data_IF_141511711025
#
_entry.id   IF_141511711025
#
_cell.length_a   1.000
_cell.length_b   1.000
_cell.length_c   1.000
_cell.angle_alpha   90.00
_cell.angle_beta   90.00
_cell.angle_gamma   90.00
#
_symmetry.space_group_name_H-M   'P 1'
#
loop_
_entity.id
_entity.type
_entity.pdbx_description
1 polymer ?
#
# COMPACT_ATOMS: atom_id res chain seq x y z
N UNK A 1 -20.82 6.31 11.55
CA UNK A 1 -21.93 6.30 12.21
C UNK A 1 -22.57 7.27 11.76
N UNK A 2 -22.26 8.85 12.08
CA UNK A 2 -22.80 9.73 11.46
C UNK A 2 -23.29 9.57 9.80
N UNK A 3 -22.19 9.47 9.20
CA UNK A 3 -21.81 9.52 7.79
C UNK A 3 -23.20 8.48 7.19
N UNK A 4 -23.00 7.14 7.58
CA UNK A 4 -24.04 6.18 8.02
C UNK A 4 -25.03 6.43 7.78
N UNK A 5 -25.72 7.27 8.75
CA UNK A 5 -27.25 7.37 8.91
C UNK A 5 -27.68 8.52 8.51
N UNK A 6 -26.65 9.46 7.40
CA UNK A 6 -26.91 10.28 6.56
C UNK A 6 -26.68 9.89 5.55
N UNK A 7 -26.71 8.57 4.86
CA UNK A 7 -26.46 7.93 3.53
C UNK A 7 -25.46 8.38 2.85
N UNK A 8 -24.38 8.57 3.74
CA UNK A 8 -23.45 9.01 2.61
C UNK A 8 -22.54 7.63 2.67
N UNK A 9 -22.67 6.45 3.22
CA UNK A 9 -22.34 5.03 2.88
C UNK A 9 -22.00 4.55 1.58
N UNK A 10 -23.94 5.23 1.37
CA UNK A 10 -24.48 4.71 -0.16
C UNK A 10 -24.40 5.16 -1.46
N UNK A 11 -24.17 6.37 -1.07
CA UNK A 11 -23.45 7.66 -1.89
C UNK A 11 -22.16 6.90 -2.41
N UNK A 12 -21.19 7.25 -1.45
CA UNK A 12 -19.64 6.74 -1.68
C UNK A 12 -19.50 5.54 -2.36
N UNK A 13 -20.68 3.95 -2.10
CA UNK A 13 -20.34 2.75 -2.65
C UNK A 13 -20.59 2.95 -3.92
N UNK A 14 -22.08 3.64 -4.27
CA UNK A 14 -22.29 3.97 -5.79
C UNK A 14 -21.50 4.83 -6.84
N UNK A 15 -20.57 5.73 -5.61
CA UNK A 15 -19.73 6.49 -7.21
C UNK A 15 -18.19 5.33 -7.46
N UNK A 16 -17.92 4.48 -6.45
CA UNK A 16 -17.19 3.65 -6.34
C UNK A 16 -17.43 2.73 -6.99
N UNK A 17 -18.50 2.11 -7.61
CA UNK A 17 -19.03 0.76 -7.79
C UNK A 17 -18.36 0.16 -9.22
N UNK A 18 -18.32 1.92 -10.06
CA UNK A 18 -17.61 1.02 -11.50
C UNK A 18 -16.42 0.83 -11.01
N UNK A 19 -15.48 1.49 -10.56
CA UNK A 19 -13.88 1.01 -9.76
C UNK A 19 -13.66 -0.17 -9.13
N UNK A 20 -14.69 -0.51 -8.34
CA UNK A 20 -14.81 -1.87 -7.92
C UNK A 20 -15.16 -2.83 -8.74
N UNK A 21 -16.13 -2.46 -9.72
CA UNK A 21 -16.28 -3.42 -10.54
C UNK A 21 -15.24 -3.73 -11.72
N UNK A 22 -14.35 -3.02 -12.19
CA UNK A 22 -13.76 -2.95 -12.55
C UNK A 22 -12.69 -4.05 -12.03
N UNK A 23 -12.43 -4.23 -11.35
CA UNK A 23 -11.27 -4.68 -10.15
C UNK A 23 -11.85 -6.31 -9.61
N UNK A 24 -13.33 -6.42 -9.91
CA UNK A 24 -14.04 -7.65 -9.59
C UNK A 24 -14.55 -7.61 -7.83
N UNK A 25 -14.26 -6.42 -7.29
CA UNK A 25 -14.79 -6.71 -5.68
C UNK A 25 -16.01 -6.07 -5.77
N UNK A 26 -16.95 -6.63 -4.79
CA UNK A 26 -18.52 -5.53 -4.36
C UNK A 26 -18.77 -3.97 -4.19
N UNK A 27 -19.35 -3.40 -3.96
CA UNK A 27 -19.64 -1.79 -3.97
C UNK A 27 -19.08 -1.48 -2.84
N UNK A 28 -19.25 -2.02 -1.69
CA UNK A 28 -19.31 -1.63 -0.65
C UNK A 28 -17.35 -2.02 -0.24
N UNK A 29 -17.33 -2.28 -0.62
CA UNK A 29 -15.52 -2.46 -0.63
C UNK A 29 -14.86 -0.87 -0.97
N UNK A 30 -15.31 -0.57 -1.97
CA UNK A 30 -15.29 1.02 -2.14
C UNK A 30 -15.22 1.72 -0.68
N UNK A 31 -15.65 2.07 0.01
CA UNK A 31 -15.64 2.65 0.69
C UNK A 31 -14.20 2.00 1.97
N UNK A 32 -13.90 0.62 2.26
CA UNK A 32 -12.47 0.11 2.77
C UNK A 32 -11.45 0.91 1.81
N UNK A 33 -11.70 1.07 1.00
CA UNK A 33 -10.28 1.65 -0.07
C UNK A 33 -10.39 2.69 0.50
N UNK A 34 -11.30 3.83 -0.07
CA UNK A 34 -11.55 5.04 0.01
C UNK A 34 -10.61 5.71 1.62
N UNK A 35 -11.58 5.06 2.46
CA UNK A 35 -10.95 4.94 3.89
C UNK A 35 -9.51 4.99 3.87
N UNK A 36 -8.70 3.87 3.40
CA UNK A 36 -7.18 3.26 3.52
C UNK A 36 -6.17 4.22 2.71
N UNK A 37 -7.12 4.96 1.54
CA UNK A 37 -6.58 5.85 0.43
C UNK A 37 -6.14 7.10 1.40
N UNK A 38 -7.11 8.19 1.93
CA UNK A 38 -7.13 9.01 2.74
C UNK A 38 -6.22 9.00 4.10
N UNK A 39 -6.35 7.62 5.07
CA UNK A 39 -6.24 7.64 6.26
C UNK A 39 -5.07 6.77 6.39
N UNK A 40 -5.57 5.08 6.29
CA UNK A 40 -4.07 4.18 6.70
C UNK A 40 -5.06 3.00 6.71
N UNK A 41 -4.20 2.21 6.41
CA UNK A 41 -4.10 0.16 6.39
C UNK A 41 -5.52 0.17 7.57
N UNK A 42 -4.70 0.74 8.93
CA UNK A 42 -5.48 0.22 9.78
C UNK A 42 -6.83 0.87 9.70
N UNK A 43 -7.08 2.24 9.21
CA UNK A 43 -8.19 2.77 9.32
C UNK A 43 -9.47 1.67 8.51
N UNK A 44 -8.79 1.72 7.17
CA UNK A 44 -9.02 0.63 6.17
C UNK A 44 -9.97 -0.50 7.02
N UNK A 45 -8.90 -1.49 7.59
CA UNK A 45 -9.00 -2.86 8.11
C UNK A 45 -10.15 -2.47 9.25
N UNK A 46 -10.38 -1.14 10.03
CA UNK A 46 -11.82 -1.38 10.81
C UNK A 46 -13.23 -1.05 10.16
N UNK A 47 -12.77 -0.61 8.90
CA UNK A 47 -14.36 -0.32 8.06
C UNK A 47 -14.27 -1.48 7.48
N UNK A 48 -13.54 -2.97 7.34
CA UNK A 48 -13.88 -3.54 6.70
C UNK A 48 -14.09 -5.39 7.66
N UNK A 49 -13.66 -4.64 8.76
CA UNK A 49 -14.39 -5.35 10.02
C UNK A 49 -16.16 -4.92 10.71
N UNK A 50 -16.10 -4.03 10.18
CA UNK A 50 -17.95 -3.71 10.08
C UNK A 50 -18.30 -4.21 9.15
N UNK A 51 -17.91 -4.73 7.70
CA UNK A 51 -18.77 -5.03 6.77
C UNK A 51 -19.17 -6.53 7.01
N UNK A 52 -20.27 -6.53 6.77
CA UNK A 52 -20.50 -7.95 6.18
C UNK A 52 -21.17 -8.93 5.64
N UNK A 53 -19.75 -8.35 4.85
CA UNK A 53 -19.50 -9.18 3.11
C UNK A 53 -18.71 -10.92 3.50
N UNK A 54 -19.05 -11.66 2.66
CA UNK A 54 -18.58 -12.93 2.40
C UNK A 54 -17.59 -12.76 1.13
N UNK A 55 -16.33 -12.48 1.36
CA UNK A 55 -15.71 -12.69 0.41
C UNK A 55 -14.60 -13.73 0.16
N UNK A 56 -14.88 -14.51 -1.28
CA UNK A 56 -13.46 -15.19 -1.60
C UNK A 56 -12.09 -14.74 -1.33
N UNK A 57 -10.90 -15.55 -1.10
CA UNK A 57 -9.49 -15.19 -0.99
C UNK A 57 -9.57 -14.61 -1.79
N UNK A 58 -10.11 -14.81 -3.15
CA UNK A 58 -9.25 -13.92 -4.44
C UNK A 58 -9.55 -12.61 -4.10
N UNK A 59 -10.93 -12.42 -3.88
CA UNK A 59 -11.62 -10.91 -3.27
C UNK A 59 -10.32 -10.30 -1.94
N UNK A 60 -10.78 -10.95 -1.12
CA UNK A 60 -9.68 -9.99 -0.33
C UNK A 60 -8.62 -10.05 -0.44
N UNK A 61 -8.20 -11.01 -1.68
CA UNK A 61 -6.56 -10.72 -2.02
C UNK A 61 -6.03 -9.70 -2.77
N UNK A 62 -7.19 -8.92 -3.96
CA UNK A 62 -7.12 -7.80 -4.58
C UNK A 62 -7.34 -6.64 -3.70
N UNK A 63 -8.71 -6.49 -2.57
CA UNK A 63 -8.76 -5.47 -2.06
C UNK A 63 -7.50 -5.07 -1.16
N UNK A 64 -6.76 -6.45 -0.31
CA UNK A 64 -5.62 -6.80 0.07
C UNK A 64 -4.50 -5.41 -0.75
N UNK A 65 -4.37 -5.90 -1.77
CA UNK A 65 -3.31 -5.46 -2.59
C UNK A 65 -4.30 -3.72 -2.87
N UNK A 66 -4.95 -3.67 -3.09
CA UNK A 66 -5.19 -1.96 -3.07
C UNK A 66 -4.77 -1.23 -2.22
N UNK A 67 -5.06 -1.35 -0.88
CA UNK A 67 -5.05 -1.02 0.24
C UNK A 67 -3.43 -1.18 0.61
N UNK A 68 -2.23 -1.93 -0.09
CA UNK A 68 -0.88 -2.21 -0.06
C UNK A 68 -0.42 -0.98 -0.92
N UNK A 69 -0.91 -1.36 -2.09
CA UNK A 69 -0.39 -0.02 -3.00
C UNK A 69 -0.62 0.97 -3.19
N UNK A 70 -1.78 1.52 -2.19
CA UNK A 70 -2.81 2.97 -2.19
C UNK A 70 -3.49 3.14 -0.83
N UNK A 71 -2.29 3.72 0.10
CA UNK A 71 -2.74 4.27 1.56
C UNK A 71 -2.17 5.17 1.58
N UNK A 72 -2.86 6.12 2.62
CA UNK A 72 -2.13 7.15 3.36
C UNK A 72 -1.54 8.50 2.32
N UNK A 73 -2.55 8.44 1.48
CA UNK A 73 -2.01 9.57 0.34
C UNK A 73 -1.81 10.41 0.50
N UNK A 74 -2.21 11.30 1.26
CA UNK A 74 -1.79 13.10 1.87
C UNK A 74 -0.67 12.84 2.40
N UNK A 75 -0.23 12.00 3.34
CA UNK A 75 0.91 11.97 4.25
C UNK A 75 2.01 11.74 2.87
N UNK A 76 1.80 10.20 2.03
CA UNK A 76 2.69 9.75 1.53
C UNK A 76 3.16 10.84 0.13
N UNK A 77 2.22 11.49 -0.48
CA UNK A 77 1.97 12.39 -1.22
C UNK A 77 2.91 13.61 -0.65
N UNK A 78 2.65 13.91 0.23
CA UNK A 78 3.68 15.06 0.94
C UNK A 78 4.97 14.71 0.91
N UNK A 79 5.59 13.54 1.64
CA UNK A 79 6.75 12.95 1.72
C UNK A 79 7.47 12.80 0.23
N UNK A 80 7.08 12.46 -0.96
CA UNK A 80 7.11 12.04 -2.34
C UNK A 80 7.63 13.58 -2.49
N UNK A 81 7.01 14.65 -2.40
CA UNK A 81 6.97 16.06 -3.23
C UNK A 81 7.86 16.64 -2.02
N UNK A 82 8.21 16.49 -1.01
CA UNK A 82 9.38 17.34 0.19
C UNK A 82 10.77 16.23 -0.98
N UNK A 83 10.90 15.08 -1.68
CA UNK A 83 11.92 14.32 -1.71
C UNK A 83 11.82 15.45 -3.17
N UNK A 84 11.51 16.31 -3.74
CA UNK A 84 11.80 16.31 -5.07
C UNK A 84 10.24 15.76 -6.39
N UNK A 85 9.93 14.83 -5.77
CA UNK A 85 9.07 14.09 -6.50
C UNK A 85 7.38 14.86 -7.09
N UNK A 86 7.27 14.72 -8.67
CA UNK A 86 5.47 15.38 -8.83
C UNK A 86 4.75 14.89 -8.24
N UNK A 87 3.58 15.34 -7.32
CA UNK A 87 2.67 14.71 -6.97
C UNK A 87 1.86 13.93 -7.96
N UNK A 88 1.80 14.65 -9.14
CA UNK A 88 0.71 13.75 -10.52
C UNK A 88 1.45 12.69 -10.36
N UNK A 89 2.76 12.14 -10.26
CA UNK A 89 3.36 11.26 -10.56
C UNK A 89 3.22 9.62 -9.52
N UNK A 90 3.08 10.46 -8.08
CA UNK A 90 2.82 10.11 -7.28
C UNK A 90 1.53 9.47 -7.30
N UNK A 91 0.48 10.03 -7.43
CA UNK A 91 -0.83 9.55 -7.33
C UNK A 91 -1.27 8.87 -8.47
N UNK A 92 -0.44 8.78 -9.79
CA UNK A 92 -0.16 7.87 -11.04
C UNK A 92 -0.22 6.61 -10.53
N UNK A 93 0.88 6.30 -10.41
CA UNK A 93 1.52 5.14 -9.78
C UNK A 93 1.06 4.25 -8.64
N UNK A 94 0.24 5.22 -7.46
CA UNK A 94 0.07 4.35 -6.49
C UNK A 94 -1.76 4.12 -6.46
N UNK A 95 -2.40 4.99 -7.33
CA UNK A 95 -3.51 4.79 -7.52
C UNK A 95 -4.32 3.69 -8.56
N UNK A 96 -2.87 4.62 -9.78
CA UNK A 96 -3.41 3.71 -11.27
C UNK A 96 -2.48 2.26 -11.18
N UNK A 97 -1.45 2.05 -10.15
CA UNK A 97 -0.59 0.74 -10.04
C UNK A 97 -1.80 -0.24 -9.67
N UNK A 98 -2.16 0.51 -8.05
CA UNK A 98 -3.09 -0.51 -7.36
C UNK A 98 -4.74 -1.16 -8.18
N UNK A 99 -4.66 0.55 -9.11
CA UNK A 99 -6.13 -0.31 -10.24
C UNK A 99 -5.77 -1.17 -10.88
N UNK A 100 -4.53 -1.21 -11.63
CA UNK A 100 -4.02 -2.09 -12.29
C UNK A 100 -3.08 -3.37 -12.18
N UNK A 101 -2.75 -3.64 -10.90
CA UNK A 101 -2.67 -4.81 -10.42
C UNK A 101 -3.50 -5.48 -10.03
N UNK A 102 -5.06 -5.00 -9.37
CA UNK A 102 -6.03 -5.51 -9.03
C UNK A 102 -6.94 -6.12 -10.09
N UNK A 103 -6.90 -5.22 -11.00
CA UNK A 103 -7.52 -5.46 -12.26
C UNK A 103 -6.63 -7.00 -13.02
N UNK A 104 -5.69 -7.10 -13.02
CA UNK A 104 -4.96 -7.86 -13.56
C UNK A 104 -4.80 -9.45 -12.81
N UNK A 105 -5.01 -9.30 -11.19
CA UNK A 105 -5.37 -10.37 -10.86
C UNK A 105 -6.26 -11.04 -11.05
N UNK A 106 -7.49 -9.80 -10.92
CA UNK A 106 -9.20 -10.21 -10.97
C UNK A 106 -9.26 -10.90 -12.59
N UNK A 107 -8.42 -10.30 -13.66
CA UNK A 107 -8.42 -11.19 -14.81
C UNK A 107 -7.66 -13.01 -14.41
N UNK A 108 -6.71 -12.51 -13.61
CA UNK A 108 -6.04 -14.19 -13.53
C UNK A 108 -6.88 -15.26 -12.41
N UNK A 109 -7.35 -14.79 -11.66
CA UNK A 109 -8.48 -15.41 -10.48
C UNK A 109 -9.34 -15.81 -11.47
N UNK A 110 -10.31 -14.76 -12.37
CA UNK A 110 -11.23 -15.37 -12.56
C UNK A 110 -11.38 -16.22 -13.86
N UNK A 111 -10.27 -15.80 -14.79
CA UNK A 111 -9.67 -16.85 -16.01
C UNK A 111 -9.30 -18.30 -15.63
N UNK A 112 -8.68 -18.53 -14.45
CA UNK A 112 -8.02 -19.92 -13.85
C UNK A 112 -9.15 -20.09 -12.90
N UNK A 113 -10.00 -19.74 -12.35
CA UNK A 113 -10.85 -20.38 -11.14
C UNK A 113 -9.97 -20.40 -10.12
N UNK A 114 -9.32 -19.69 -9.49
CA UNK A 114 -8.72 -19.69 -8.30
C UNK A 114 -9.04 -19.05 -7.13
N UNK A 115 -8.26 -19.70 -6.38
CA UNK A 115 -9.41 -18.40 -4.79
C UNK A 115 -10.47 -18.43 -3.99
N UNK A 116 -11.14 -19.42 -4.94
CA UNK A 116 -12.81 -19.06 -4.88
C UNK A 116 -13.20 -19.31 -3.55
N UNK A 117 -12.51 -20.24 -2.60
CA UNK A 117 -12.68 -20.30 -1.33
C UNK A 117 -13.45 -19.07 -0.49
N UNK A 118 -14.41 -19.09 0.25
CA UNK A 118 -14.54 -18.00 2.05
C UNK A 118 -13.14 -17.66 1.88
N UNK A 119 -12.56 -16.36 2.30
CA UNK A 119 -11.65 -15.88 3.09
C UNK A 119 -11.90 -16.23 4.87
N UNK A 120 -10.49 -16.87 5.64
CA UNK A 120 -10.89 -16.83 6.67
C UNK A 120 -10.55 -15.64 7.61
N UNK A 121 -11.30 -15.11 7.85
CA UNK A 121 -10.73 -13.44 8.64
C UNK A 121 -10.56 -13.41 10.07
N UNK A 122 -9.56 -13.59 10.15
CA UNK A 122 -9.18 -13.60 11.63
C UNK A 122 -9.42 -12.54 13.19
N UNK A 123 -9.74 -11.83 12.42
CA UNK A 123 -9.83 -10.58 13.17
C UNK A 123 -11.85 -10.38 13.36
N UNK A 124 -12.08 -11.04 12.65
CA UNK A 124 -13.74 -10.67 12.24
C UNK A 124 -14.32 -11.19 13.86
N UNK A 125 -15.41 -9.63 14.22
CA UNK A 125 -16.15 -9.57 15.00
C UNK A 125 -17.59 -9.87 14.56
N UNK A 126 -18.17 -10.49 15.77
CA UNK A 126 -19.91 -11.04 15.61
C UNK A 126 -20.15 -9.52 15.82
N UNK A 127 -21.51 -9.65 14.65
CA UNK A 127 -22.21 -8.08 14.46
C UNK A 127 -22.59 -8.02 15.79
N UNK A 128 -22.49 -6.80 16.47
CA UNK A 128 -23.56 -6.28 17.32
C UNK A 128 -25.13 -6.49 17.35
N UNK A 129 -25.95 -7.30 17.91
CA UNK A 129 -27.21 -7.33 17.53
C UNK A 129 -28.06 -6.38 18.03
N UNK A 130 -27.39 -5.47 19.25
CA UNK A 130 -27.85 -4.50 19.89
C UNK A 130 -27.93 -2.65 19.15
N UNK A 131 -28.96 -2.31 18.42
CA UNK A 131 -28.99 -0.96 17.51
C UNK A 131 -28.15 0.34 18.16
N UNK A 132 -27.99 0.30 19.69
CA UNK A 132 -28.08 1.51 20.46
C UNK A 132 -26.78 1.74 19.94
N UNK A 133 -26.74 3.56 20.15
CA UNK A 133 -25.57 3.87 20.25
C UNK A 133 -24.53 3.49 21.59
N UNK A 134 -24.89 3.04 22.74
CA UNK A 134 -23.65 2.97 23.61
C UNK A 134 -23.48 1.46 23.58
N UNK A 135 -24.72 0.62 22.95
CA UNK A 135 -23.83 -1.03 22.58
C UNK A 135 -22.64 -0.82 21.22
N UNK A 136 -22.88 0.31 20.73
CA UNK A 136 -21.77 0.65 19.52
C UNK A 136 -20.97 1.30 19.64
N UNK A 137 -20.70 2.09 20.47
CA UNK A 137 -19.49 2.55 21.21
C UNK A 137 -18.35 2.13 22.45
N UNK A 138 -19.54 0.81 23.01
CA UNK A 138 -18.31 0.09 23.36
C UNK A 138 -17.91 -1.09 22.39
N UNK A 139 -18.74 -1.41 20.97
CA UNK A 139 -18.11 -2.22 19.90
C UNK A 139 -16.73 -1.46 19.25
N UNK A 140 -16.84 -0.19 19.29
CA UNK A 140 -15.53 0.43 18.76
C UNK A 140 -14.69 0.22 19.68
N UNK A 141 -14.45 0.85 21.08
CA UNK A 141 -14.15 0.87 21.90
C UNK A 141 -13.11 -0.77 21.80
N UNK A 142 -13.75 -1.77 21.61
CA UNK A 142 -13.03 -3.40 21.57
C UNK A 142 -12.13 -3.30 20.40
N UNK A 143 -13.10 -2.65 19.70
CA UNK A 143 -12.25 -3.43 17.93
C UNK A 143 -10.82 -2.11 17.85
N UNK A 144 -10.85 -0.98 18.55
CA UNK A 144 -10.06 -0.41 18.96
C UNK A 144 -8.96 -0.76 19.47
N UNK A 145 -9.04 -1.60 20.72
CA UNK A 145 -8.17 -2.05 21.95
C UNK A 145 -7.98 -3.32 20.70
N UNK A 146 -8.26 -3.99 20.11
CA UNK A 146 -8.23 -5.32 19.45
C UNK A 146 -7.31 -4.77 18.23
N UNK A 147 -7.44 -4.13 17.89
CA UNK A 147 -6.24 -2.82 16.20
C UNK A 147 -4.80 -2.44 17.74
N UNK A 148 -5.10 -2.21 18.77
CA UNK A 148 -3.97 -1.98 19.40
C UNK A 148 -3.25 -3.17 19.83
N UNK A 149 -3.56 -3.78 20.18
CA UNK A 149 -3.41 -5.36 20.56
C UNK A 149 -2.42 -5.96 19.64
N UNK A 150 -2.95 -5.73 18.11
CA UNK A 150 -2.34 -6.42 16.67
C UNK A 150 -1.32 -5.49 16.42
N UNK A 151 -1.42 -3.93 16.36
CA UNK A 151 -0.22 -3.51 16.11
C UNK A 151 0.56 -3.43 17.13
N UNK A 152 0.66 -3.34 18.65
CA UNK A 152 1.97 -4.27 19.34
C UNK A 152 2.73 -5.42 19.19
N UNK A 153 1.42 -6.17 18.65
CA UNK A 153 1.85 -7.78 18.27
C UNK A 153 2.92 -7.74 17.40
N UNK A 154 2.80 -6.60 16.42
CA UNK A 154 3.28 -6.64 15.06
C UNK A 154 4.58 -5.83 15.00
N UNK A 155 4.46 -5.05 16.01
CA UNK A 155 5.73 -3.94 16.25
C UNK A 155 6.52 -4.86 17.20
N UNK A 156 6.06 -5.66 17.91
CA UNK A 156 7.31 -6.48 18.79
C UNK A 156 7.61 -7.50 17.86
N UNK A 157 6.98 -8.51 16.98
CA UNK A 157 7.75 -9.28 15.63
C UNK A 157 8.39 -8.74 15.19
N UNK A 158 8.20 -7.40 14.54
CA UNK A 158 9.58 -6.68 13.33
C UNK A 158 10.66 -6.09 14.63
N UNK A 159 10.11 -6.27 15.64
CA UNK A 159 11.34 -5.71 16.06
C UNK A 159 12.25 -6.85 16.57
N UNK A 160 12.10 -8.24 16.76
CA UNK A 160 12.44 -9.46 16.69
C UNK A 160 13.36 -9.73 15.54
N UNK A 161 12.15 -9.73 14.41
CA UNK A 161 13.02 -9.68 12.98
C UNK A 161 14.08 -9.02 12.86
N UNK A 162 14.19 -8.17 13.28
CA UNK A 162 15.07 -7.05 13.08
C UNK A 162 16.62 -7.28 14.12
N UNK A 163 16.13 -8.07 14.89
CA UNK A 163 17.49 -8.78 16.26
C UNK A 163 17.85 -10.22 15.59
N UNK A 164 16.91 -10.91 14.51
CA UNK A 164 17.81 -11.81 14.08
C UNK A 164 18.07 -11.57 12.63
N UNK A 165 18.02 -10.65 12.46
CA UNK A 165 19.47 -10.01 11.33
C UNK A 165 18.28 -10.18 9.79
N UNK A 166 17.15 -9.56 10.04
CA UNK A 166 16.30 -10.21 8.88
C UNK A 166 16.12 -8.68 7.63
N UNK A 167 16.58 -7.98 8.27
CA UNK A 167 17.24 -6.45 7.44
C UNK A 167 18.21 -6.70 6.88
N UNK A 168 19.06 -7.57 7.37
CA UNK A 168 20.27 -7.35 6.32
C UNK A 168 19.79 -8.88 5.50
N UNK A 169 19.39 -9.73 5.49
CA UNK A 169 19.00 -10.65 4.53
C UNK A 169 18.19 -10.17 3.41
N UNK A 170 17.00 -9.05 3.63
CA UNK A 170 16.26 -8.86 2.58
C UNK A 170 17.32 -7.34 2.19
N UNK A 171 18.44 -6.69 2.69
CA UNK A 171 19.12 -6.10 1.61
C UNK A 171 19.86 -7.24 0.76
N UNK A 172 20.44 -8.13 1.05
CA UNK A 172 21.05 -8.99 0.08
C UNK A 172 20.18 -9.26 -0.94
N UNK A 173 18.99 -9.75 -1.01
CA UNK A 173 18.11 -10.26 -2.10
C UNK A 173 17.68 -8.65 -2.72
N UNK A 174 17.38 -7.87 -2.02
CA UNK A 174 16.97 -6.67 -2.84
C UNK A 174 17.84 -6.01 -3.57
N UNK A 175 19.29 -6.09 -3.45
CA UNK A 175 20.14 -4.95 -4.03
C UNK A 175 20.30 -5.33 -5.42
N UNK A 176 20.29 -7.00 -5.86
CA UNK A 176 20.78 -7.01 -7.40
C UNK A 176 19.43 -6.39 -8.01
N UNK A 177 18.23 -7.03 -7.68
CA UNK A 177 17.08 -5.84 -8.25
C UNK A 177 17.36 -4.92 -7.73
N UNK A 178 17.29 -3.68 -7.16
CA UNK A 178 18.05 -2.28 -7.25
C UNK A 178 18.59 -2.15 -8.38
N UNK A 179 20.02 -2.74 -8.28
CA UNK A 179 20.59 -2.69 -9.51
C UNK A 179 20.85 -2.77 -10.31
N UNK A 180 19.48 -3.84 -10.88
CA UNK A 180 19.09 -3.85 -12.39
C UNK A 180 17.87 -2.40 -12.64
N UNK A 181 17.69 -2.17 -11.92
CA UNK A 181 16.80 -1.03 -11.80
C UNK A 181 17.68 0.24 -12.02
N UNK A 182 18.59 0.33 -12.02
CA UNK A 182 19.70 0.92 -12.27
C UNK A 182 19.83 2.51 -11.55
N UNK A 183 19.55 1.69 -9.80
CA UNK A 183 19.62 2.96 -8.73
C UNK A 183 21.32 2.78 -8.20
N UNK A 184 21.47 3.77 -8.00
CA UNK A 184 22.90 4.02 -7.27
C UNK A 184 22.86 3.43 -6.19
N UNK A 185 24.40 2.82 -5.70
CA UNK A 185 24.50 2.47 -4.03
C UNK A 185 23.96 3.15 -3.56
N UNK A 186 24.32 4.46 -3.22
CA UNK A 186 24.10 5.13 -1.95
C UNK A 186 22.07 4.92 -1.51
N UNK A 187 21.10 5.49 -2.80
CA UNK A 187 20.03 5.15 -3.08
C UNK A 187 19.89 4.07 -2.31
N UNK A 188 19.97 2.56 -3.01
CA UNK A 188 19.70 1.49 -2.98
C UNK A 188 19.76 1.21 -1.52
N UNK A 189 20.67 1.75 -0.60
CA UNK A 189 20.43 1.27 1.22
C UNK A 189 19.61 2.22 1.55
N UNK A 190 18.96 3.04 1.16
CA UNK A 190 17.86 3.99 1.52
C UNK A 190 16.92 3.23 1.30
N UNK A 191 16.79 2.65 -0.04
CA UNK A 191 15.26 2.17 -0.63
C UNK A 191 15.43 0.76 0.13
N UNK A 192 16.34 -0.06 0.56
CA UNK A 192 16.03 -1.33 1.10
C UNK A 192 15.54 -0.56 3.22
N UNK A 193 15.56 0.30 3.23
CA UNK A 193 15.12 0.83 4.63
C UNK A 193 13.79 0.92 4.52
N UNK A 194 13.81 1.56 3.39
CA UNK A 194 11.79 2.16 2.89
C UNK A 194 11.57 1.06 2.68
N UNK A 195 11.47 -0.05 2.26
CA UNK A 195 11.01 -1.09 2.16
C UNK A 195 10.76 -2.02 3.22
N UNK A 196 11.87 -1.85 4.20
CA UNK A 196 11.76 -3.24 5.44
C UNK A 196 10.86 -1.64 6.56
N UNK A 197 11.46 -0.54 6.65
CA UNK A 197 11.23 0.04 8.08
C UNK A 197 9.84 0.88 7.76
N UNK A 198 9.59 0.89 6.17
CA UNK A 198 8.26 1.78 5.59
C UNK A 198 8.68 3.54 4.85
N UNK A 199 7.73 3.76 4.39
CA UNK A 199 7.86 4.90 3.66
C UNK A 199 8.81 6.11 4.83
N UNK A 200 7.93 6.59 5.78
CA UNK A 200 8.33 7.01 6.59
C UNK A 200 9.68 7.37 7.11
N UNK A 201 10.27 6.29 7.12
CA UNK A 201 11.78 6.22 7.42
C UNK A 201 12.76 6.69 6.41
N UNK A 202 12.55 5.56 5.14
CA UNK A 202 13.10 5.59 3.92
C UNK A 202 12.80 6.57 3.42
N UNK A 203 11.51 7.69 3.13
CA UNK A 203 11.66 8.43 2.34
C UNK A 203 12.26 10.02 2.76
N UNK A 204 12.25 9.85 4.78
CA UNK A 204 13.39 10.56 5.36
C UNK A 204 14.29 10.58 5.11
N UNK A 205 15.06 9.62 4.94
CA UNK A 205 16.39 9.68 4.68
C UNK A 205 16.70 10.19 3.02
N UNK A 206 15.75 9.85 2.47
CA UNK A 206 16.11 10.57 0.84
C UNK A 206 15.44 12.04 0.83
N UNK A 207 14.72 12.52 1.11
CA UNK A 207 14.51 13.70 1.22
C UNK A 207 15.89 14.53 2.44
N UNK A 208 16.56 14.25 3.07
CA UNK A 208 18.06 14.51 3.21
C UNK A 208 18.51 14.47 2.23
N UNK A 209 19.13 13.52 1.96
CA UNK A 209 20.11 13.22 0.60
C UNK A 209 19.65 14.37 -0.60
N UNK A 210 18.31 14.17 -0.79
CA UNK A 210 17.92 15.05 -1.74
C UNK A 210 18.57 16.58 -1.55
N UNK A 211 18.20 17.05 -0.57
CA UNK A 211 18.65 18.10 -0.19
C UNK A 211 20.02 18.92 0.14
N UNK A 212 20.72 17.22 0.46
CA UNK A 212 22.16 17.35 0.26
C UNK A 212 22.91 17.27 -0.99
N UNK A 213 22.27 16.82 -1.93
CA UNK A 213 22.34 16.90 -3.50
C UNK A 213 23.70 16.23 -3.50
N UNK A 214 23.79 14.99 -2.98
CA UNK A 214 24.74 13.59 -3.77
C UNK A 214 24.51 12.75 -4.24
N UNK A 215 22.44 12.80 -4.06
CA UNK A 215 21.98 11.73 -5.06
C UNK A 215 21.34 12.20 -6.20
N UNK A 216 21.29 11.63 -7.40
CA UNK A 216 20.64 12.51 -8.33
C UNK A 216 19.15 12.25 -8.29
N UNK A 217 18.43 13.59 -8.88
CA UNK A 217 17.26 13.68 -8.36
C UNK A 217 16.29 12.59 -9.30
N UNK A 218 17.01 11.98 -10.16
CA UNK A 218 16.77 10.94 -10.74
C UNK A 218 16.36 9.47 -10.39
N UNK A 219 17.82 9.73 -9.76
CA UNK A 219 17.82 8.27 -8.49
C UNK A 219 16.87 8.32 -7.20
N UNK A 220 16.68 9.45 -7.17
CA UNK A 220 15.86 10.11 -5.55
C UNK A 220 14.04 9.35 -6.37
N UNK A 221 13.95 10.21 -8.03
CA UNK A 221 12.60 9.86 -8.59
C UNK A 221 12.20 8.06 -8.13
N UNK A 222 13.55 7.66 -8.76
CA UNK A 222 13.03 5.72 -9.05
C UNK A 222 12.78 5.26 -7.92
N UNK A 223 13.73 5.84 -6.85
CA UNK A 223 13.78 5.22 -5.34
C UNK A 223 12.79 5.54 -4.48
N UNK A 224 11.82 6.48 -4.80
CA UNK A 224 10.68 7.18 -4.57
C UNK A 224 9.31 6.68 -5.26
N UNK A 225 9.29 6.24 -6.49
CA UNK A 225 8.27 5.27 -7.32
C UNK A 225 8.19 3.84 -6.81
N UNK A 226 9.70 3.46 -6.54
CA UNK A 226 9.33 2.02 -5.78
C UNK A 226 9.01 1.83 -4.51
N UNK A 227 9.52 2.67 -3.54
CA UNK A 227 9.07 3.03 -2.39
C UNK A 227 7.35 3.28 -1.94
N UNK A 228 7.21 3.97 -3.37
CA UNK A 228 5.32 3.89 -3.24
C UNK A 228 4.87 3.08 -3.53
N UNK A 229 5.29 1.94 -4.30
CA UNK A 229 4.62 0.31 -4.51
C UNK A 229 4.92 -0.88 -3.26
N UNK A 230 6.45 -0.52 -2.79
CA UNK A 230 6.88 -1.93 -2.04
C UNK A 230 7.14 -1.07 -0.99
N UNK A 231 6.94 -0.06 -0.13
CA UNK A 231 7.49 -0.06 1.67
C UNK A 231 6.87 -1.01 2.28
N UNK A 232 6.89 -0.78 3.66
CA UNK A 232 6.75 -1.77 4.88
C UNK A 232 6.33 -3.15 4.08
N UNK A 233 6.74 -3.61 3.62
CA UNK A 233 6.62 -5.16 3.25
C UNK A 233 6.39 -6.43 3.74
N UNK A 234 7.18 -6.17 4.68
CA UNK A 234 6.77 -7.68 6.19
C UNK A 234 5.89 -7.11 6.59
N UNK A 235 5.45 -5.92 7.31
CA UNK A 235 4.48 -4.97 8.33
C UNK A 235 3.26 -5.13 7.65
N UNK A 236 2.99 -4.63 6.33
CA UNK A 236 1.77 -4.18 6.10
C UNK A 236 0.71 -5.79 5.46
N UNK A 237 2.12 -6.53 4.93
CA UNK A 237 1.85 -7.80 4.00
C UNK A 237 1.29 -8.60 5.65
N UNK A 238 1.69 -8.47 6.62
CA UNK A 238 1.03 -9.23 7.85
C UNK A 238 -0.17 -8.70 8.15
N UNK A 239 -0.15 -7.44 7.99
CA UNK A 239 -1.93 -7.11 8.39
C UNK A 239 -2.86 -7.41 7.46
N UNK A 240 -2.54 -7.75 6.20
CA UNK A 240 -3.66 -8.23 4.82
C UNK A 240 -3.63 -9.95 5.18
N UNK A 241 -2.46 -10.82 6.06
CA UNK A 241 -2.74 -11.74 6.09
C UNK A 241 -3.76 -12.16 7.06
N UNK A 242 -3.83 -10.99 8.14
CA UNK A 242 -5.01 -11.46 8.73
C UNK A 242 -6.77 -11.18 8.64
N UNK A 243 -6.66 -10.74 7.31
CA UNK A 243 -8.23 -10.77 6.94
C UNK A 243 -8.73 -12.10 5.95
N UNK A 244 -7.38 -12.72 5.13
CA UNK A 244 -7.55 -13.98 5.04
C UNK A 244 -6.72 -13.66 3.22
N UNK A 245 -6.00 -12.98 3.28
CA UNK A 245 -5.78 -12.65 1.58
C UNK A 245 -4.40 -13.94 1.50
N UNK A 246 -4.42 -13.98 -0.11
CA UNK A 246 -3.37 -15.11 -0.27
C UNK A 246 -2.07 -14.08 -0.41
N UNK A 247 -0.83 -15.42 0.55
CA UNK A 247 0.38 -14.86 0.45
C UNK A 247 1.14 -14.61 -0.65
N UNK A 248 0.85 -15.11 -1.69
CA UNK A 248 1.55 -15.31 -2.63
C UNK A 248 1.34 -14.29 -3.88
N UNK A 249 0.24 -13.92 -3.62
CA UNK A 249 -0.33 -12.71 -4.24
C UNK A 249 0.09 -11.81 -3.57
N UNK A 250 -0.04 -11.22 -2.36
CA UNK A 250 0.37 -9.77 -1.49
C UNK A 250 1.32 -9.66 -1.17
N UNK A 251 2.40 -10.81 -1.33
CA UNK A 251 3.99 -10.45 -1.21
C UNK A 251 4.23 -10.55 -2.35
N UNK A 252 4.64 -11.64 -3.27
CA UNK A 252 4.94 -11.91 -4.24
C UNK A 252 4.86 -11.23 -5.53
N UNK A 253 3.28 -11.58 -5.57
CA UNK A 253 2.88 -10.30 -6.69
C UNK A 253 2.98 -8.91 -6.67
N UNK A 254 2.85 -8.63 -5.25
CA UNK A 254 3.31 -7.37 -5.02
C UNK A 254 4.67 -7.08 -5.79
N UNK A 255 5.41 -8.01 -5.14
CA UNK A 255 6.72 -7.63 -5.17
C UNK A 255 7.42 -7.27 -7.21
N UNK A 256 6.71 -8.62 -7.96
CA UNK A 256 7.13 -9.17 -9.01
C UNK A 256 6.14 -7.33 -9.71
N UNK A 257 5.11 -7.46 -9.83
CA UNK A 257 5.08 -6.26 -10.23
C UNK A 257 5.31 -4.78 -9.86
N UNK A 258 5.77 -4.35 -8.73
CA UNK A 258 6.31 -3.44 -8.52
C UNK A 258 8.21 -3.38 -9.39
N UNK A 259 8.50 -4.27 -9.01
CA UNK A 259 9.54 -4.42 -10.23
C UNK A 259 9.30 -3.99 -11.73
N UNK A 260 8.52 -4.89 -11.88
CA UNK A 260 7.90 -4.73 -13.50
C UNK A 260 7.97 -3.30 -13.70
N UNK A 261 7.08 -2.59 -13.07
CA UNK A 261 6.45 -1.37 -13.09
C UNK A 261 7.22 -0.39 -13.40
N UNK A 262 8.62 -0.75 -12.25
CA UNK A 262 9.90 0.66 -12.31
C UNK A 262 10.34 0.25 -13.42
N UNK A 263 10.95 -0.93 -13.74
CA UNK A 263 12.12 -1.31 -14.95
C UNK A 263 11.10 -0.31 -15.98
N UNK A 264 9.78 -0.63 -16.05
CA UNK A 264 9.16 0.15 -17.55
C UNK A 264 9.32 1.62 -17.35
N UNK A 265 9.44 2.43 -15.91
CA UNK A 265 9.32 3.53 -16.02
C UNK A 265 10.44 3.73 -16.13
N UNK A 266 11.48 3.19 -15.56
CA UNK A 266 13.43 3.45 -16.24
C UNK A 266 13.26 3.61 -17.48
N UNK A 267 12.81 2.79 -18.28
CA UNK A 267 13.21 2.27 -19.77
C UNK A 267 12.39 3.72 -20.29
N UNK A 268 11.53 3.94 -19.99
CA UNK A 268 10.81 5.24 -20.13
C UNK A 268 11.68 6.75 -20.30
N UNK A 269 12.02 6.86 -18.38
CA UNK A 269 12.98 7.53 -18.24
C UNK A 269 14.34 7.80 -19.27
N UNK A 270 14.90 6.69 -19.74
CA UNK A 270 16.41 7.04 -20.46
C UNK A 270 16.52 7.23 -21.65
N UNK A 271 14.54 7.18 -22.11
CA UNK A 271 14.32 7.82 -23.46
C UNK A 271 13.79 9.41 -23.45
N UNK A 272 13.77 9.81 -22.50
CA UNK A 272 13.28 11.35 -22.77
C UNK A 272 14.55 11.73 -22.10
N UNK A 273 14.09 13.80 -22.92
CA UNK A 273 15.11 14.36 -22.27
C UNK A 273 14.73 14.76 -20.75
N UNK A 274 15.98 14.90 -20.50
CA UNK A 274 16.02 15.83 -18.92
C UNK A 274 15.29 16.61 -18.88
N UNK A 275 14.72 17.92 -19.46
CA UNK A 275 13.92 19.20 -19.39
C UNK A 275 12.61 19.03 -19.23
N UNK A 276 12.03 17.62 -20.00
CA UNK A 276 11.00 17.31 -19.85
C UNK A 276 10.81 16.42 -18.24
N UNK A 277 11.55 15.80 -18.19
CA UNK A 277 11.87 14.71 -16.64
C UNK A 277 11.92 15.61 -15.16
N UNK A 278 12.37 16.88 -15.55
CA UNK A 278 12.44 18.06 -14.27
C UNK A 278 11.06 18.61 -14.93
N UNK A 279 10.19 18.89 -15.94
CA UNK A 279 8.99 19.74 -16.01
C UNK A 279 8.08 18.73 -15.21
N UNK A 280 7.88 17.39 -15.27
CA UNK A 280 6.86 16.07 -14.88
C UNK A 280 7.32 15.53 -13.78
N UNK A 281 8.60 15.22 -13.70
CA UNK A 281 8.41 13.79 -12.80
C UNK A 281 9.04 13.88 -11.46
N UNK A 282 10.30 15.24 -11.42
CA UNK A 282 11.40 15.17 -10.41
C UNK A 282 11.74 16.64 -10.35
N UNK A 283 11.93 17.32 -9.71
CA UNK A 283 12.80 18.27 -9.48
C UNK A 283 13.94 18.59 -8.51
N UNK A 284 15.48 19.57 -9.12
CA UNK A 284 15.93 19.74 -8.29
C UNK A 284 15.16 20.56 -6.45
N UNK A 285 15.43 19.85 -5.51
CA UNK A 285 15.32 20.57 -4.21
C UNK A 285 16.50 21.61 -4.37
N UNK A 286 15.93 22.56 -3.98
CA UNK A 286 17.05 24.21 -3.60
C UNK A 286 16.89 24.02 -2.04
N UNK A 287 17.82 24.30 -1.52
CA UNK A 287 18.06 24.37 -0.15
C UNK A 287 16.78 25.67 0.30
#
# INVERSE_FOLDING_TARGET
KIVEELGGIELLSQWLSPVMALVGLPSEMGLVWATTLVTNIYAGLMVFMSTDADLTVAQVSILGTLMLLAHSLPVEVAVAKKAGVGIVMTLIIRIGGSLLMGWILHQIYQSGDLLNTSAEVVLRHAAVSDPSYVAWAIDQLKSLAMIFVVIAALMTFLRLLKLLGIEKLMGILLRPILSVLGINREATNLTIVGITLGLSFGGGLLINEAKRGHISPRDIFVAMMLLNLLHSLIEDTLLILLIGADFMTIFWGRVVFTVTVIEVLVFVLKRMDESTCRKYFYTKISE
#
